data_IF_254311084802
#
_entry.id   IF_254311084802
#
_cell.length_a   1.000
_cell.length_b   1.000
_cell.length_c   1.000
_cell.angle_alpha   90.00
_cell.angle_beta   90.00
_cell.angle_gamma   90.00
#
_symmetry.space_group_name_H-M   'P 1'
#
loop_
_entity.id
_entity.type
_entity.pdbx_description
1 polymer ?
#
# COMPACT_ATOMS: atom_id res chain seq x y z
N UNK A 1 -24.47 13.56 -12.84
CA UNK A 1 -23.76 14.01 -13.73
C UNK A 1 -22.79 14.16 -13.09
N UNK A 2 -21.42 13.82 -12.13
CA UNK A 2 -20.48 14.01 -12.24
C UNK A 2 -19.49 14.56 -13.32
N UNK A 3 -18.72 15.37 -13.05
CA UNK A 3 -17.66 15.98 -13.91
C UNK A 3 -16.81 15.18 -14.13
N UNK A 4 -16.23 15.09 -15.38
CA UNK A 4 -15.53 13.76 -15.87
C UNK A 4 -14.24 14.42 -15.88
N UNK A 5 -14.35 15.99 -15.24
CA UNK A 5 -13.04 16.37 -14.60
C UNK A 5 -12.13 15.74 -13.12
N UNK A 6 -13.32 15.78 -12.33
CA UNK A 6 -13.15 15.62 -11.22
C UNK A 6 -12.56 13.82 -10.90
N UNK A 7 -12.85 12.90 -11.95
CA UNK A 7 -12.70 11.81 -11.82
C UNK A 7 -11.48 11.70 -12.24
N UNK A 8 -11.00 12.42 -13.22
CA UNK A 8 -9.61 12.25 -14.16
C UNK A 8 -8.56 12.32 -12.56
N UNK A 9 -9.01 13.53 -12.17
CA UNK A 9 -7.92 14.01 -10.88
C UNK A 9 -7.56 13.37 -10.02
N UNK A 10 -8.67 12.46 -9.75
CA UNK A 10 -9.01 11.14 -8.48
C UNK A 10 -7.95 9.91 -9.03
N UNK A 11 -8.08 9.87 -10.10
CA UNK A 11 -7.43 8.75 -11.15
C UNK A 11 -5.99 9.13 -11.06
N UNK A 12 -5.28 10.67 -11.41
CA UNK A 12 -4.10 10.94 -11.64
C UNK A 12 -3.57 10.85 -10.07
N UNK A 13 -4.18 10.99 -9.04
CA UNK A 13 -3.91 10.94 -7.61
C UNK A 13 -2.96 9.31 -7.22
N UNK A 14 -4.65 8.83 -7.48
CA UNK A 14 -4.32 7.00 -7.71
C UNK A 14 -2.80 6.76 -7.89
N UNK A 15 -2.90 7.12 -9.28
CA UNK A 15 -1.86 6.57 -10.17
C UNK A 15 -0.29 6.70 -9.45
N UNK A 16 -0.98 8.03 -9.03
CA UNK A 16 0.95 8.66 -8.83
C UNK A 16 1.08 8.46 -7.20
N UNK A 17 0.13 8.00 -6.22
CA UNK A 17 0.30 7.29 -5.14
C UNK A 17 0.62 5.70 -5.12
N UNK A 18 0.07 5.28 -6.55
CA UNK A 18 0.96 3.44 -7.06
C UNK A 18 2.24 3.72 -7.29
N UNK A 19 2.86 4.50 -8.11
CA UNK A 19 3.59 4.89 -8.54
C UNK A 19 4.78 5.06 -7.78
N UNK A 20 4.43 5.80 -6.48
CA UNK A 20 5.29 6.11 -5.60
C UNK A 20 5.88 4.75 -4.58
N UNK A 21 4.29 3.87 -4.26
CA UNK A 21 4.39 2.51 -3.53
C UNK A 21 5.52 1.93 -4.69
N UNK A 22 5.22 1.96 -5.72
CA UNK A 22 6.39 1.01 -6.69
C UNK A 22 7.63 1.45 -6.49
N UNK A 23 7.80 3.06 -6.59
CA UNK A 23 8.98 3.31 -6.11
C UNK A 23 9.87 2.94 -4.84
N UNK A 24 8.99 3.11 -3.79
CA UNK A 24 9.64 2.67 -2.90
C UNK A 24 9.91 1.10 -2.60
N UNK A 25 9.22 0.25 -3.14
CA UNK A 25 9.16 -1.21 -3.12
C UNK A 25 10.60 -1.25 -4.22
N UNK A 26 11.09 -1.05 -4.95
CA UNK A 26 12.28 -0.53 -5.91
C UNK A 26 13.29 -0.51 -5.14
N UNK A 27 13.74 1.16 -4.94
CA UNK A 27 14.53 1.54 -4.66
C UNK A 27 14.79 1.61 -2.55
N UNK A 28 13.72 1.61 -2.21
CA UNK A 28 13.95 1.41 -0.60
C UNK A 28 15.06 0.92 -0.03
N UNK A 29 15.74 -0.56 -0.83
CA UNK A 29 17.06 -1.41 -0.39
C UNK A 29 18.89 -0.39 -0.74
N UNK A 30 18.67 0.93 -1.28
CA UNK A 30 19.25 1.30 -1.74
C UNK A 30 19.63 1.93 -0.46
N UNK A 31 18.59 2.74 0.30
CA UNK A 31 18.56 3.25 1.54
C UNK A 31 19.15 2.56 2.99
N UNK A 32 19.73 1.33 2.95
CA UNK A 32 19.98 0.07 3.42
C UNK A 32 20.94 1.01 4.78
N UNK A 33 21.95 2.01 4.28
CA UNK A 33 22.88 2.51 5.35
C UNK A 33 22.07 3.49 6.29
N UNK A 34 21.40 4.10 6.00
CA UNK A 34 20.10 4.96 6.82
C UNK A 34 19.23 4.46 7.12
N UNK A 35 19.26 3.42 8.35
CA UNK A 35 17.73 2.78 8.86
C UNK A 35 17.14 3.81 8.91
N UNK A 36 17.38 4.98 9.76
CA UNK A 36 16.26 6.03 10.00
C UNK A 36 15.18 6.69 8.96
N UNK A 37 16.49 6.57 7.85
CA UNK A 37 15.46 7.18 6.81
C UNK A 37 14.73 5.93 5.99
N UNK A 38 14.86 4.81 6.33
CA UNK A 38 14.66 3.88 4.81
C UNK A 38 12.99 3.79 5.91
N UNK A 39 13.39 3.95 7.74
CA UNK A 39 11.89 3.72 8.42
C UNK A 39 11.26 4.61 8.18
N UNK A 40 11.60 6.03 8.29
CA UNK A 40 11.08 7.43 7.62
C UNK A 40 10.08 6.96 5.90
N UNK A 41 10.95 6.46 5.26
CA UNK A 41 9.79 5.75 3.67
C UNK A 41 9.31 4.59 3.82
N UNK A 42 9.53 4.32 5.04
CA UNK A 42 8.36 2.87 5.26
C UNK A 42 7.01 2.99 5.32
N UNK A 43 7.10 4.42 6.37
CA UNK A 43 6.07 5.08 7.32
C UNK A 43 4.99 5.77 6.12
N UNK A 44 6.06 6.60 5.20
CA UNK A 44 5.28 7.29 4.05
C UNK A 44 4.40 6.58 3.37
N UNK A 45 5.39 5.55 3.08
CA UNK A 45 5.30 4.12 1.68
C UNK A 45 3.13 3.70 2.56
N UNK A 46 3.64 3.39 3.83
CA UNK A 46 2.38 2.69 4.41
C UNK A 46 1.05 3.86 4.59
N UNK A 47 1.19 5.04 4.75
CA UNK A 47 0.18 5.73 4.63
C UNK A 47 -0.02 6.07 3.24
N UNK A 48 0.67 5.84 2.14
CA UNK A 48 0.05 6.05 1.00
C UNK A 48 -0.48 4.60 0.36
N UNK A 49 -0.43 4.08 0.72
CA UNK A 49 -1.36 3.03 0.56
C UNK A 49 -2.10 2.77 1.31
N UNK A 50 -2.27 3.17 2.88
CA UNK A 50 -3.56 3.19 3.15
C UNK A 50 -4.44 4.62 2.54
N UNK A 51 -4.15 5.76 2.61
CA UNK A 51 -4.80 6.74 1.33
C UNK A 51 -5.38 6.46 0.35
N UNK A 52 -5.04 5.56 -0.43
CA UNK A 52 -5.08 4.66 -1.63
C UNK A 52 -6.68 4.17 -1.33
N UNK A 53 -6.88 3.23 -0.20
CA UNK A 53 -7.14 1.89 -0.22
C UNK A 53 -8.57 3.15 0.25
N UNK A 54 -8.67 4.37 0.94
CA UNK A 54 -9.47 5.28 1.53
C UNK A 54 -10.05 6.14 0.41
N UNK A 55 -9.29 6.55 -0.49
CA UNK A 55 -9.80 6.83 -1.72
C UNK A 55 -10.92 5.91 -2.82
N UNK A 56 -10.33 4.46 -2.82
CA UNK A 56 -11.13 3.67 -3.41
C UNK A 56 -12.56 3.42 -2.38
N UNK A 57 -12.88 3.32 -1.35
CA UNK A 57 -13.78 3.47 -0.42
C UNK A 57 -14.42 4.33 -0.66
N UNK A 58 -14.17 5.70 -0.85
CA UNK A 58 -14.59 6.55 -0.80
C UNK A 58 -15.41 6.94 -2.28
N UNK A 59 -14.78 6.66 -3.22
CA UNK A 59 -15.17 6.51 -4.96
C UNK A 59 -16.52 5.17 -4.92
N UNK A 60 -16.22 3.77 -4.11
CA UNK A 60 -17.21 3.34 -4.03
C UNK A 60 -18.69 4.07 -3.27
N UNK A 61 -18.30 4.53 -2.44
CA UNK A 61 -19.56 4.99 -1.20
C UNK A 61 -19.96 6.10 -2.04
N UNK A 62 -20.09 6.77 -3.49
CA UNK A 62 -20.06 8.18 -4.26
C UNK A 62 -20.51 7.27 -5.20
N UNK A 63 -21.05 6.16 -5.36
CA UNK A 63 -21.60 5.51 -6.20
C UNK A 63 -23.29 5.26 -6.33
N UNK A 64 -23.93 5.37 -7.48
CA UNK A 64 -25.55 5.53 -7.37
C UNK A 64 -25.79 4.09 -6.56
N UNK A 65 -25.25 3.00 -6.96
CA UNK A 65 -26.06 1.63 -6.12
C UNK A 65 -26.01 2.13 -4.62
N UNK A 66 -24.93 2.19 -3.98
CA UNK A 66 -24.86 2.51 -2.86
C UNK A 66 -25.80 3.40 -2.48
N UNK A 67 -26.06 4.48 -3.01
CA UNK A 67 -27.12 5.63 -2.59
C UNK A 67 -28.46 5.23 -2.84
N UNK A 68 -28.90 4.02 -3.15
CA UNK A 68 -29.97 3.54 -3.56
C UNK A 68 -30.18 1.88 -2.36
N UNK A 69 -29.12 2.27 -1.27
CA UNK A 69 -29.09 1.43 0.22
C UNK A 69 -28.60 -0.39 -0.25
N UNK A 70 -28.02 -0.32 -1.48
CA UNK A 70 -27.43 -1.80 -2.19
C UNK A 70 -26.13 -2.06 -1.50
N UNK A 71 -25.69 -1.48 -0.68
CA UNK A 71 -24.30 -1.98 0.30
C UNK A 71 -23.95 -3.20 0.10
N UNK A 72 -25.26 -4.20 0.47
CA UNK A 72 -25.14 -6.13 0.30
C UNK A 72 -24.39 -5.93 -0.91
N UNK A 73 -24.87 -5.75 -1.94
CA UNK A 73 -24.57 -5.70 -3.76
C UNK A 73 -23.40 -5.11 -4.25
N UNK A 74 -22.92 -4.13 -3.42
CA UNK A 74 -21.38 -3.72 -3.87
C UNK A 74 -19.98 -4.43 -2.59
N UNK A 75 -20.18 -4.65 -1.78
CA UNK A 75 -19.63 -5.00 -1.14
C UNK A 75 -19.36 -6.51 -1.63
N UNK A 76 -20.23 -7.63 -2.12
CA UNK A 76 -20.06 -8.53 -2.61
C UNK A 76 -19.13 -8.51 -3.60
N UNK A 77 -19.02 -7.36 -4.45
CA UNK A 77 -18.67 -7.25 -5.83
C UNK A 77 -17.08 -7.12 -5.87
N UNK A 78 -17.16 -5.92 -4.71
CA UNK A 78 -15.72 -5.39 -4.68
C UNK A 78 -15.28 -5.69 -3.48
N UNK A 79 -15.60 -6.83 -2.31
CA UNK A 79 -14.92 -7.80 -1.42
C UNK A 79 -13.63 -8.08 -2.01
N UNK A 80 -13.27 -9.11 -3.17
CA UNK A 80 -12.05 -8.67 -3.27
C UNK A 80 -10.94 -8.14 -3.21
N UNK A 81 -11.26 -6.99 -4.26
CA UNK A 81 -10.31 -6.04 -4.02
C UNK A 81 -10.40 -5.31 -2.64
N UNK A 82 -10.82 -5.06 -1.58
CA UNK A 82 -10.67 -4.67 -0.19
C UNK A 82 -10.09 -5.69 0.41
N UNK A 83 -10.31 -6.98 0.69
CA UNK A 83 -9.35 -7.96 1.07
C UNK A 83 -8.29 -7.55 0.49
N UNK A 84 -7.79 -8.15 -0.49
CA UNK A 84 -6.54 -8.04 -1.33
C UNK A 84 -6.08 -6.92 -0.70
N UNK A 85 -6.06 -5.97 -0.89
CA UNK A 85 -6.02 -4.67 -0.47
C UNK A 85 -5.39 -4.58 1.04
N UNK A 86 -6.33 -5.08 2.24
CA UNK A 86 -5.82 -5.00 3.38
C UNK A 86 -5.21 -5.99 4.03
N UNK A 87 -4.95 -7.41 2.93
CA UNK A 87 -3.79 -8.35 3.11
C UNK A 87 -2.58 -7.67 2.36
N UNK A 88 -2.69 -7.17 1.14
CA UNK A 88 -0.95 -5.96 1.14
C UNK A 88 -0.29 -5.22 2.03
N UNK A 89 -1.55 -3.77 2.57
CA UNK A 89 -1.02 -3.90 3.69
C UNK A 89 -0.24 -3.49 4.83
N UNK A 90 -1.08 -5.18 5.14
CA UNK A 90 -0.71 -5.56 6.49
C UNK A 90 1.00 -6.62 6.01
N UNK A 91 0.94 -7.32 4.91
CA UNK A 91 2.26 -8.07 4.12
C UNK A 91 3.42 -6.87 4.29
N UNK A 92 3.08 -5.41 3.78
CA UNK A 92 3.69 -4.07 3.65
C UNK A 92 4.44 -4.03 4.83
N UNK A 93 3.49 -4.08 6.37
CA UNK A 93 3.72 -3.56 7.50
C UNK A 93 4.54 -4.49 8.19
N UNK A 94 4.24 -5.59 8.22
CA UNK A 94 5.34 -6.81 8.91
C UNK A 94 6.41 -7.16 8.10
N UNK A 95 6.61 -6.51 7.03
CA UNK A 95 7.77 -6.46 6.06
C UNK A 95 8.50 -5.56 7.07
N UNK A 96 8.12 -4.25 6.81
CA UNK A 96 8.64 -3.00 6.69
C UNK A 96 9.16 -3.55 8.57
N UNK A 97 8.55 -3.77 9.18
CA UNK A 97 8.97 -4.24 10.72
C UNK A 97 10.00 -5.05 10.97
N UNK A 98 9.82 -6.35 10.21
CA UNK A 98 10.94 -6.98 10.25
C UNK A 98 12.75 -6.50 9.70
N UNK A 99 12.28 -5.97 8.49
CA UNK A 99 13.43 -5.38 7.99
C UNK A 99 13.81 -4.36 9.54
N UNK A 100 13.36 -3.61 9.53
CA UNK A 100 13.53 -2.63 10.74
C UNK A 100 14.21 -3.10 11.71
N UNK A 101 13.82 -4.32 12.45
CA UNK A 101 14.11 -5.15 13.78
C UNK A 101 15.25 -5.84 13.52
N UNK A 102 15.52 -5.81 12.27
CA UNK A 102 17.27 -6.85 11.71
C UNK A 102 17.74 -5.62 11.57
N UNK A 103 17.91 -4.46 10.89
CA UNK A 103 19.25 -3.30 10.34
C UNK A 103 19.34 -2.60 11.24
N UNK A 104 18.14 -2.53 12.74
CA UNK A 104 18.14 -1.02 13.39
C UNK A 104 19.71 -0.83 14.31
N UNK A 105 20.16 -1.99 14.66
CA UNK A 105 21.70 -2.15 15.43
C UNK A 105 22.64 -2.15 14.30
N UNK A 106 22.40 -3.05 13.56
CA UNK A 106 23.75 -3.43 12.82
C UNK A 106 23.00 -2.61 11.29
N UNK A 107 22.86 -1.55 10.63
CA UNK A 107 22.69 -1.42 9.46
C UNK A 107 23.84 -2.58 8.17
N UNK A 108 24.80 -2.31 8.26
CA UNK A 108 25.94 -2.67 7.06
C UNK A 108 25.72 -4.27 7.30
N UNK A 109 25.24 -5.40 7.90
CA UNK A 109 24.81 -6.55 8.19
C UNK A 109 23.86 -6.99 6.79
N UNK A 110 24.49 -7.99 5.83
CA UNK A 110 23.81 -8.13 5.04
C UNK A 110 22.80 -9.61 5.57
N UNK A 111 21.56 -9.75 6.27
CA UNK A 111 20.98 -10.59 6.81
C UNK A 111 19.72 -10.75 6.36
N UNK A 112 19.76 -11.89 5.41
CA UNK A 112 18.69 -12.03 4.75
C UNK A 112 18.19 -13.52 5.17
N UNK A 113 17.26 -13.46 5.81
CA UNK A 113 16.58 -14.91 6.41
C UNK A 113 15.52 -15.24 5.01
N UNK A 114 15.47 -17.05 5.24
CA UNK A 114 14.12 -17.52 4.14
C UNK A 114 12.96 -17.05 4.42
N UNK A 115 12.04 -16.94 5.68
CA UNK A 115 11.30 -16.21 5.74
C UNK A 115 10.87 -14.85 5.53
N UNK A 116 11.83 -14.19 5.43
CA UNK A 116 12.16 -12.56 5.00
C UNK A 116 12.12 -12.59 3.61
N UNK A 117 12.59 -13.61 2.92
CA UNK A 117 12.62 -13.74 1.50
C UNK A 117 11.46 -13.93 0.72
N UNK A 118 10.92 -14.75 1.24
CA UNK A 118 9.18 -15.58 1.12
C UNK A 118 8.63 -13.99 1.01
N UNK A 119 8.47 -13.40 2.64
CA UNK A 119 7.84 -12.34 2.76
C UNK A 119 7.76 -11.14 1.60
N UNK A 120 9.00 -10.92 1.61
CA UNK A 120 9.38 -9.87 -0.06
C UNK A 120 9.12 -10.30 -1.48
N UNK A 121 9.23 -12.07 -1.74
CA UNK A 121 8.51 -12.12 -3.31
C UNK A 121 6.71 -12.15 -2.60
N UNK A 122 6.04 -12.08 -1.89
CA UNK A 122 5.03 -12.03 -1.95
C UNK A 122 3.99 -11.07 -1.49
N UNK A 123 5.22 -10.06 -1.33
CA UNK A 123 4.18 -8.72 -0.89
C UNK A 123 4.32 -7.75 -2.59
N UNK A 124 5.58 -8.69 -3.64
CA UNK A 124 5.41 -8.33 -4.48
C UNK A 124 4.62 -8.71 -5.45
N UNK A 125 4.04 -9.66 -5.41
CA UNK A 125 2.88 -10.50 -6.34
C UNK A 125 1.36 -9.91 -6.35
#
# INVERSE_FOLDING_TARGET
MLQTNNYSLVLLIQLSLLAFDLFVNSFSELLRAAPVIQLVLFIIQDIAILFNVIIILLMMFNTYVFQVGLLSLLLERFRALLILSAVYLTLSICLHCWIMNLRWMDSNRFIWTDGLQVLFVFQRL
#
